data_IF_228275775979
#
_entry.id   IF_228275775979
#
_cell.length_a   1.000
_cell.length_b   1.000
_cell.length_c   1.000
_cell.angle_alpha   90.00
_cell.angle_beta   90.00
_cell.angle_gamma   90.00
#
_symmetry.space_group_name_H-M   'P 1'
#
loop_
_entity.id
_entity.type
_entity.pdbx_description
1 polymer ?
#
# COMPACT_ATOMS: atom_id res chain seq x y z
N UNK A 1 15.71 3.56 -4.18
CA UNK A 1 16.27 2.13 -5.16
C UNK A 1 14.46 2.24 -5.84
N UNK A 2 14.52 1.57 -7.19
CA UNK A 2 13.32 1.75 -7.69
C UNK A 2 13.62 -0.03 -8.46
N UNK A 3 12.26 -0.36 -8.45
CA UNK A 3 12.49 -2.21 -8.41
C UNK A 3 10.94 -2.60 -9.19
N UNK A 4 11.53 -3.19 -10.28
CA UNK A 4 10.28 -4.18 -10.96
C UNK A 4 10.17 -5.51 -10.63
N UNK A 5 9.00 -5.88 -10.08
CA UNK A 5 8.85 -7.38 -9.58
C UNK A 5 8.23 -7.99 -10.86
N UNK A 6 8.69 -9.33 -10.58
CA UNK A 6 7.76 -10.53 -11.89
C UNK A 6 7.88 -12.03 -11.03
N UNK A 7 6.96 -12.90 -11.39
CA UNK A 7 6.70 -14.32 -10.54
C UNK A 7 7.58 -14.89 -12.30
N UNK A 8 8.85 -15.94 -11.62
CA UNK A 8 9.10 -16.81 -12.74
C UNK A 8 9.38 -17.79 -11.92
N UNK A 9 8.69 -19.60 -12.71
CA UNK A 9 8.79 -20.52 -12.14
C UNK A 9 8.44 -20.66 -10.84
N UNK A 10 7.40 -20.20 -10.45
CA UNK A 10 7.09 -19.79 -9.20
C UNK A 10 8.62 -18.98 -7.93
N UNK A 11 9.41 -18.77 -8.16
CA UNK A 11 10.00 -17.00 -8.19
C UNK A 11 9.87 -16.12 -8.37
N UNK A 12 10.00 -15.85 -7.13
CA UNK A 12 10.35 -13.71 -7.00
C UNK A 12 11.51 -13.46 -7.97
N UNK A 13 11.49 -12.51 -9.03
CA UNK A 13 12.68 -11.98 -9.43
C UNK A 13 12.40 -10.58 -9.37
N UNK A 14 13.23 -9.64 -9.52
CA UNK A 14 13.49 -8.21 -9.80
C UNK A 14 14.32 -7.65 -10.83
N UNK A 15 13.63 -6.39 -11.53
CA UNK A 15 14.56 -5.77 -12.09
C UNK A 15 15.10 -4.54 -12.02
N UNK A 16 16.27 -3.74 -11.45
CA UNK A 16 16.80 -2.50 -11.11
C UNK A 16 16.80 -1.96 -12.52
N UNK A 17 16.69 -0.59 -12.36
CA UNK A 17 16.89 0.16 -13.42
C UNK A 17 18.47 0.77 -14.52
N UNK A 18 19.13 -0.10 -13.67
CA UNK A 18 20.25 -0.68 -14.52
C UNK A 18 20.09 -1.75 -15.37
N UNK A 19 18.77 -2.68 -15.66
CA UNK A 19 19.14 -3.88 -16.39
C UNK A 19 19.30 -5.05 -15.68
N UNK A 20 20.07 -4.84 -14.52
CA UNK A 20 20.29 -6.80 -13.46
C UNK A 20 18.79 -6.83 -13.69
N UNK A 21 18.69 -8.08 -13.43
CA UNK A 21 17.52 -9.04 -13.62
C UNK A 21 18.17 -10.41 -12.29
N UNK A 22 17.50 -9.94 -11.08
CA UNK A 22 17.92 -11.31 -10.09
C UNK A 22 17.06 -12.05 -9.68
N UNK A 23 17.02 -12.82 -9.02
CA UNK A 23 16.05 -13.58 -8.46
C UNK A 23 15.98 -13.40 -6.81
N UNK A 24 14.87 -12.92 -5.84
CA UNK A 24 15.25 -12.26 -4.73
C UNK A 24 15.21 -14.16 -4.02
N UNK A 25 16.72 -13.16 -3.03
CA UNK A 25 16.73 -14.29 -2.46
C UNK A 25 17.36 -13.88 -1.12
N UNK A 26 17.27 -14.88 0.30
CA UNK A 26 17.35 -15.02 1.72
C UNK A 26 18.78 -13.51 1.74
N UNK A 27 19.72 -13.59 0.71
CA UNK A 27 20.84 -12.86 0.80
C UNK A 27 20.84 -11.68 0.45
N UNK A 28 19.47 -11.12 0.04
CA UNK A 28 19.40 -9.67 -0.84
C UNK A 28 19.37 -8.77 0.43
N UNK A 29 19.92 -8.80 1.60
CA UNK A 29 19.24 -8.15 3.20
C UNK A 29 18.76 -6.53 2.81
N UNK A 30 19.59 -6.00 1.71
CA UNK A 30 19.36 -4.30 1.96
C UNK A 30 17.71 -4.14 1.39
N UNK A 31 17.78 -5.00 0.09
CA UNK A 31 16.70 -4.80 -0.46
C UNK A 31 15.17 -5.39 0.40
N UNK A 32 15.89 -6.42 0.95
CA UNK A 32 14.29 -6.63 1.64
C UNK A 32 14.40 -6.11 3.17
N UNK A 33 15.59 -5.20 3.72
CA UNK A 33 15.22 -4.79 4.48
C UNK A 33 14.74 -3.66 3.84
N UNK A 34 15.13 -3.07 2.97
CA UNK A 34 14.04 -1.70 2.30
C UNK A 34 12.31 -2.03 2.38
N UNK A 35 12.22 -2.88 2.11
CA UNK A 35 10.99 -3.51 1.69
C UNK A 35 10.43 -3.88 2.78
N UNK A 36 10.79 -4.15 3.85
CA UNK A 36 10.51 -4.67 5.16
C UNK A 36 10.06 -3.07 5.65
N UNK A 37 10.70 -2.14 5.75
CA UNK A 37 10.27 -0.54 6.13
C UNK A 37 9.49 -0.12 5.63
N UNK A 38 9.45 0.02 4.60
CA UNK A 38 8.26 0.10 3.45
C UNK A 38 6.69 -0.16 4.17
N UNK A 39 6.95 -1.47 4.09
CA UNK A 39 5.57 -2.29 4.07
C UNK A 39 5.17 -2.28 5.17
N UNK A 40 6.28 -2.19 6.64
CA UNK A 40 6.10 -1.96 7.97
C UNK A 40 4.88 -0.47 7.99
N UNK A 41 5.42 0.57 7.66
CA UNK A 41 5.06 2.02 7.60
C UNK A 41 3.95 2.30 7.06
N UNK A 42 3.76 1.35 5.90
CA UNK A 42 3.00 2.19 4.93
C UNK A 42 1.64 1.01 4.91
N UNK A 43 1.51 -0.15 5.20
CA UNK A 43 0.90 -1.28 5.29
C UNK A 43 0.96 -2.53 6.76
N UNK A 44 0.64 -1.25 7.66
CA UNK A 44 0.82 -2.27 9.25
C UNK A 44 0.26 -3.54 9.39
N UNK A 45 -0.86 -3.35 9.27
CA UNK A 45 -1.88 -4.88 9.52
C UNK A 45 -1.76 -5.86 8.48
N UNK A 46 -0.90 -5.49 6.90
CA UNK A 46 -0.17 -6.88 6.26
C UNK A 46 1.13 -7.00 7.10
N UNK A 47 1.67 -5.80 7.51
CA UNK A 47 2.93 -6.84 7.92
C UNK A 47 2.94 -7.30 9.30
N UNK A 48 1.79 -7.21 10.00
CA UNK A 48 1.50 -7.56 11.29
C UNK A 48 1.10 -9.15 11.01
N UNK A 49 -0.11 -9.35 9.39
CA UNK A 49 -0.23 -10.82 9.39
C UNK A 49 0.61 -11.45 8.70
N UNK A 50 2.10 -10.91 8.25
CA UNK A 50 2.78 -11.27 7.83
C UNK A 50 4.11 -12.37 8.56
N UNK A 51 4.10 -11.44 9.76
CA UNK A 51 4.96 -11.72 11.02
C UNK A 51 4.15 -13.19 11.67
N UNK A 52 3.29 -12.91 12.29
CA UNK A 52 2.23 -14.13 12.39
C UNK A 52 2.66 -15.45 11.69
N UNK A 53 1.80 -15.06 10.09
CA UNK A 53 2.14 -16.11 9.20
C UNK A 53 3.38 -17.19 9.54
N UNK A 54 4.33 -16.34 9.37
CA UNK A 54 6.14 -16.69 9.22
C UNK A 54 6.47 -16.87 10.36
N UNK A 55 6.06 -16.69 11.77
CA UNK A 55 6.31 -16.93 12.94
C UNK A 55 6.97 -18.05 13.32
N UNK A 56 6.81 -19.06 12.58
CA UNK A 56 7.68 -20.83 12.83
C UNK A 56 8.98 -20.48 12.06
N UNK A 57 9.36 -19.49 11.19
CA UNK A 57 10.58 -19.18 10.95
C UNK A 57 11.62 -18.50 11.69
N UNK A 58 10.90 -17.84 12.75
CA UNK A 58 11.62 -16.68 13.47
C UNK A 58 12.89 -17.02 13.86
N UNK A 59 13.50 -18.68 14.36
CA UNK A 59 14.46 -18.51 14.55
C UNK A 59 15.89 -18.06 13.43
N UNK A 60 15.51 -18.19 12.31
CA UNK A 60 16.31 -17.21 11.36
C UNK A 60 15.77 -16.34 10.68
N UNK A 61 16.42 -15.10 11.30
CA UNK A 61 16.03 -14.07 10.65
C UNK A 61 15.80 -13.38 9.17
N UNK A 62 16.86 -14.41 8.52
CA UNK A 62 16.93 -13.81 7.55
C UNK A 62 16.09 -14.56 6.44
N UNK A 63 15.84 -15.47 6.71
CA UNK A 63 14.97 -16.36 5.95
C UNK A 63 13.66 -15.63 6.64
N UNK A 64 13.17 -15.83 7.72
CA UNK A 64 11.76 -15.17 8.14
C UNK A 64 11.86 -13.78 7.21
N UNK A 65 12.26 -12.68 7.33
CA UNK A 65 12.12 -11.93 6.70
C UNK A 65 11.69 -11.39 4.99
N UNK A 66 12.94 -12.95 4.41
CA UNK A 66 12.69 -13.63 3.18
C UNK A 66 11.21 -13.55 2.63
N UNK A 67 10.76 -14.24 3.64
CA UNK A 67 9.37 -14.77 3.55
C UNK A 67 8.54 -14.02 3.41
N UNK A 68 8.22 -13.04 4.13
CA UNK A 68 7.35 -12.17 4.21
C UNK A 68 7.43 -11.37 3.01
N UNK A 69 8.58 -10.98 2.45
CA UNK A 69 9.00 -10.10 1.45
C UNK A 69 8.36 -10.95 0.16
N UNK A 70 8.69 -11.81 0.01
CA UNK A 70 8.30 -12.59 -1.00
C UNK A 70 7.16 -12.71 -1.13
N UNK A 71 6.08 -13.55 -0.09
CA UNK A 71 4.96 -13.23 0.03
C UNK A 71 3.87 -11.89 -0.38
N UNK A 72 4.87 -10.99 0.29
CA UNK A 72 4.46 -9.55 -0.06
C UNK A 72 3.99 -8.82 -1.34
N UNK A 73 5.37 -9.12 -1.92
CA UNK A 73 5.38 -9.25 -3.32
C UNK A 73 4.97 -9.74 -4.12
N UNK A 74 4.94 -10.69 -4.67
CA UNK A 74 3.86 -12.02 -4.82
C UNK A 74 2.13 -11.37 -4.94
N UNK A 75 1.98 -11.59 -3.65
CA UNK A 75 0.31 -11.13 -3.87
C UNK A 75 0.28 -9.81 -4.27
N UNK A 76 1.07 -8.69 -4.01
CA UNK A 76 0.33 -7.14 -4.85
C UNK A 76 1.49 -6.78 -6.35
N UNK A 77 2.98 -7.46 -6.65
CA UNK A 77 3.98 -6.60 -7.48
C UNK A 77 4.10 -8.03 -8.24
N UNK A 78 3.50 -9.25 -8.38
CA UNK A 78 4.17 -10.33 -9.21
C UNK A 78 3.57 -10.03 -10.85
N UNK A 79 2.93 -9.20 -11.35
CA UNK A 79 2.31 -8.70 -12.58
C UNK A 79 3.98 -8.20 -13.63
N UNK A 80 4.14 -8.93 -14.42
CA UNK A 80 5.32 -8.22 -15.40
C UNK A 80 4.36 -7.62 -16.54
N UNK A 81 4.10 -6.35 -15.64
CA UNK A 81 3.56 -5.16 -16.81
C UNK A 81 4.66 -4.33 -16.69
N UNK A 82 5.36 -4.04 -18.34
CA UNK A 82 6.70 -2.80 -17.96
C UNK A 82 6.09 -1.72 -18.19
N UNK A 83 4.88 -1.00 -17.76
CA UNK A 83 4.20 0.26 -17.85
C UNK A 83 4.46 0.77 -16.45
N UNK A 84 4.83 0.43 -14.98
CA UNK A 84 5.06 0.89 -14.02
C UNK A 84 6.02 0.24 -13.33
N UNK A 85 6.83 1.08 -12.52
CA UNK A 85 7.99 0.28 -11.91
C UNK A 85 6.92 0.21 -10.24
N UNK A 86 6.98 -0.97 -10.13
CA UNK A 86 7.00 -1.61 -8.94
C UNK A 86 6.72 -0.54 -7.43
N UNK A 87 8.60 -0.74 -7.46
CA UNK A 87 8.68 0.28 -5.77
C UNK A 87 9.80 1.29 -6.44
N UNK A 88 9.32 2.46 -6.13
CA UNK A 88 9.88 4.04 -6.33
C UNK A 88 10.10 4.66 -4.96
N UNK A 89 11.33 5.03 -4.17
CA UNK A 89 12.00 5.84 -3.54
C UNK A 89 11.23 5.12 -2.37
N UNK A 90 11.06 4.10 -2.02
CA UNK A 90 10.17 3.41 -1.18
C UNK A 90 8.60 3.67 -0.90
N UNK A 91 8.18 4.28 -2.08
CA UNK A 91 6.74 4.36 -2.15
C UNK A 91 5.98 2.81 -3.62
N UNK A 92 5.33 2.17 -3.08
CA UNK A 92 4.57 0.95 -3.97
C UNK A 92 3.56 1.26 -4.81
N UNK A 93 3.88 1.23 -6.37
CA UNK A 93 2.35 0.98 -7.21
C UNK A 93 2.07 -0.63 -7.41
N UNK A 94 1.03 -0.28 -6.48
CA UNK A 94 0.52 -1.81 -6.12
C UNK A 94 -0.41 -2.33 -7.09
N UNK A 95 -0.23 -3.34 -7.82
CA UNK A 95 -0.91 -4.40 -8.65
C UNK A 95 -1.96 -5.28 -8.18
N UNK A 96 -2.86 -5.72 -9.09
CA UNK A 96 -3.90 -6.59 -9.32
C UNK A 96 -3.81 -7.54 -9.49
N UNK A 97 -2.63 -8.25 -9.21
CA UNK A 97 -2.14 -9.94 -9.20
C UNK A 97 -2.79 -10.80 -9.82
N UNK A 98 -3.34 -11.57 -10.40
CA UNK A 98 -3.92 -13.06 -10.69
C UNK A 98 -3.39 -14.59 -9.64
N UNK A 99 -4.36 -14.33 -8.56
CA UNK A 99 -3.92 -14.96 -7.14
C UNK A 99 -5.52 -16.27 -7.59
N UNK A 100 -4.93 -17.26 -7.90
CA UNK A 100 -6.04 -18.46 -7.88
C UNK A 100 -6.72 -19.01 -6.36
N UNK A 101 -6.30 -18.31 -5.56
CA UNK A 101 -6.69 -18.43 -4.08
C UNK A 101 -7.65 -17.40 -3.45
N UNK A 102 -8.00 -16.80 -4.69
CA UNK A 102 -9.06 -15.26 -4.31
C UNK A 102 -9.90 -15.70 -4.10
N UNK A 103 -10.94 -15.15 -3.02
CA UNK A 103 -12.34 -16.16 -2.39
C UNK A 103 -12.02 -17.14 -0.97
N UNK A 104 -10.86 -17.28 -1.39
CA UNK A 104 -10.41 -18.54 -0.35
C UNK A 104 -9.20 -17.93 0.60
N UNK A 105 -8.40 -17.18 0.34
CA UNK A 105 -7.46 -17.24 1.19
C UNK A 105 -7.58 -16.13 2.75
N UNK A 106 -6.90 -16.84 3.42
CA UNK A 106 -7.43 -16.58 4.44
C UNK A 106 -6.25 -15.15 5.28
N UNK A 107 -5.77 -14.65 4.45
CA UNK A 107 -4.62 -13.51 4.12
C UNK A 107 -5.54 -12.30 3.10
N UNK A 108 -6.99 -12.75 2.54
CA UNK A 108 -7.35 -11.60 1.23
C UNK A 108 -7.72 -10.76 2.16
N UNK A 109 -7.39 -9.24 1.57
CA UNK A 109 -7.79 -7.92 1.84
C UNK A 109 -6.80 -7.61 3.36
N UNK A 110 -5.87 -8.06 2.99
CA UNK A 110 -4.51 -7.99 4.80
C UNK A 110 -3.27 -8.17 4.07
N UNK A 111 -3.22 -9.51 3.10
CA UNK A 111 -1.91 -9.20 2.80
C UNK A 111 -1.77 -8.94 1.24
N UNK A 112 -2.64 -8.93 0.56
CA UNK A 112 -3.50 -8.74 -0.89
C UNK A 112 -4.26 -7.73 -1.07
N UNK A 113 -4.21 -6.81 -1.60
CA UNK A 113 -4.88 -5.69 -1.45
C UNK A 113 -4.93 -4.61 -0.10
N UNK A 114 -3.78 -4.83 0.54
CA UNK A 114 -3.69 -4.26 1.39
C UNK A 114 -4.73 -2.74 1.97
N UNK A 115 -4.33 -2.34 3.28
CA UNK A 115 -5.12 -0.93 3.45
C UNK A 115 -4.02 -0.26 3.92
N UNK A 116 -3.89 1.02 2.59
CA UNK A 116 -3.07 1.79 3.58
C UNK A 116 -2.88 2.61 5.01
N UNK A 117 -1.64 2.71 5.15
CA UNK A 117 -1.71 3.48 6.77
C UNK A 117 -2.08 5.22 6.59
N UNK A 118 -3.00 5.73 6.56
CA UNK A 118 -3.26 7.26 5.79
C UNK A 118 -3.14 8.71 7.10
N UNK A 119 -2.65 7.72 8.43
CA UNK A 119 -2.35 8.17 9.31
C UNK A 119 -3.74 8.87 9.49
N UNK A 120 -4.56 9.14 8.80
CA UNK A 120 -6.02 9.67 9.09
C UNK A 120 -6.85 8.80 10.20
N UNK A 121 -7.62 9.80 10.56
CA UNK A 121 -8.67 9.18 11.77
C UNK A 121 -9.50 8.65 10.59
N UNK A 122 -10.79 7.85 11.10
CA UNK A 122 -12.09 7.61 10.52
C UNK A 122 -12.58 8.81 10.19
N UNK A 123 -12.90 9.49 11.01
CA UNK A 123 -13.61 10.75 10.92
C UNK A 123 -12.92 11.36 9.76
N UNK A 124 -12.00 11.81 9.67
CA UNK A 124 -11.04 12.77 9.00
C UNK A 124 -11.44 11.93 7.19
N UNK A 125 -11.32 10.35 7.67
CA UNK A 125 -11.48 9.61 6.18
C UNK A 125 -12.80 9.94 5.81
N UNK A 126 -14.19 9.91 6.38
CA UNK A 126 -15.21 9.89 6.35
C UNK A 126 -15.52 11.37 5.45
N UNK A 127 -14.95 12.33 6.18
CA UNK A 127 -15.16 14.06 5.30
C UNK A 127 -14.30 13.94 4.29
N UNK A 128 -13.12 13.73 4.25
CA UNK A 128 -12.24 13.37 2.78
C UNK A 128 -12.73 12.58 1.34
N UNK A 129 -13.59 11.55 2.09
CA UNK A 129 -14.45 10.25 0.76
C UNK A 129 -15.10 11.08 0.07
N UNK A 130 -15.53 11.92 1.22
CA UNK A 130 -16.82 13.06 -0.11
C UNK A 130 -16.36 14.38 -0.71
N UNK A 131 -14.98 15.02 -0.35
CA UNK A 131 -14.47 15.91 -0.30
C UNK A 131 -13.44 15.31 -1.74
N UNK A 132 -12.99 14.37 -1.66
CA UNK A 132 -12.62 13.22 -3.09
C UNK A 132 -13.95 12.91 -4.19
N UNK A 133 -15.03 12.77 -4.13
CA UNK A 133 -16.10 12.12 -4.48
C UNK A 133 -17.13 13.54 -5.44
N UNK A 134 -16.10 14.41 -4.58
CA UNK A 134 -16.68 15.97 -5.75
C UNK A 134 -17.55 16.96 -5.12
N UNK A 135 -17.75 16.30 -3.85
CA UNK A 135 -19.02 17.01 -2.62
C UNK A 135 -18.45 18.49 -2.13
N UNK A 136 -19.17 19.72 -2.36
CA UNK A 136 -19.14 20.97 -1.50
C UNK A 136 -18.99 20.77 0.10
N UNK A 137 -18.59 21.49 0.79
CA UNK A 137 -18.49 21.36 1.97
C UNK A 137 -20.39 21.24 3.20
N UNK A 138 -20.53 22.16 1.90
CA UNK A 138 -22.30 22.12 2.40
C UNK A 138 -23.00 21.02 2.30
N UNK A 139 -22.63 20.21 1.20
CA UNK A 139 -23.60 19.27 1.03
C UNK A 139 -22.46 17.67 2.07
N UNK A 140 -21.51 17.92 2.02
CA UNK A 140 -20.75 16.97 3.14
C UNK A 140 -21.03 17.47 4.45
N UNK A 141 -21.41 18.19 4.98
CA UNK A 141 -22.53 19.18 6.26
C UNK A 141 -23.52 18.21 6.40
N UNK A 142 -24.33 18.75 5.09
CA UNK A 142 -25.80 18.00 5.35
C UNK A 142 -25.40 16.12 5.70
N UNK A 143 -24.72 15.42 4.52
CA UNK A 143 -25.14 14.50 5.10
C UNK A 143 -24.50 13.76 5.88
N UNK A 144 -23.36 14.33 6.57
CA UNK A 144 -22.61 14.10 8.08
C UNK A 144 -23.30 14.96 8.99
N UNK A 145 -24.42 15.27 8.82
CA UNK A 145 -25.39 16.13 10.42
C UNK A 145 -24.19 17.03 11.09
N UNK A 146 -23.52 17.67 9.81
CA UNK A 146 -21.87 18.34 10.85
C UNK A 146 -22.49 20.02 10.29
N UNK A 147 -21.46 21.12 10.96
CA UNK A 147 -21.79 22.44 10.30
C UNK A 147 -20.23 22.43 9.25
N UNK A 148 -20.96 22.97 8.30
CA UNK A 148 -20.04 23.56 7.50
C UNK A 148 -18.29 24.10 7.96
N UNK A 149 -18.35 24.86 9.12
CA UNK A 149 -16.93 24.99 9.92
C UNK A 149 -16.44 23.61 10.42
N UNK A 150 -16.91 22.86 10.79
CA UNK A 150 -16.98 21.24 11.20
C UNK A 150 -16.18 20.59 10.03
N UNK A 151 -16.79 20.80 8.72
CA UNK A 151 -15.93 20.57 7.82
C UNK A 151 -14.77 21.01 7.11
N UNK A 152 -14.72 22.34 7.28
CA UNK A 152 -13.48 23.06 7.17
C UNK A 152 -12.33 22.17 8.03
N UNK A 153 -12.64 22.49 9.44
CA UNK A 153 -11.69 22.01 10.20
C UNK A 153 -11.43 20.82 10.18
N UNK A 154 -12.32 19.69 9.92
CA UNK A 154 -11.72 18.36 9.37
C UNK A 154 -10.36 18.46 8.11
N UNK A 155 -11.08 19.35 7.01
CA UNK A 155 -10.06 19.42 5.83
C UNK A 155 -8.49 19.85 5.90
N UNK A 156 -8.96 20.98 6.88
CA UNK A 156 -7.51 22.04 7.16
C UNK A 156 -6.45 20.99 7.92
N UNK A 157 -7.35 20.35 9.32
CA UNK A 157 -6.49 19.11 9.56
C UNK A 157 -5.51 18.48 8.95
N UNK A 158 -6.64 17.58 7.82
CA UNK A 158 -5.85 16.44 7.43
C UNK A 158 -5.01 17.34 6.07
N UNK A 159 -5.18 18.43 5.82
CA UNK A 159 -3.84 19.03 4.95
C UNK A 159 -2.73 19.57 5.61
N UNK A 160 -3.08 19.72 7.29
CA UNK A 160 -1.74 20.00 7.86
C UNK A 160 -1.26 18.44 8.06
N UNK A 161 -2.26 17.20 8.12
CA UNK A 161 -0.97 16.02 8.48
C UNK A 161 -0.44 15.55 7.13
N UNK A 162 -0.71 15.79 6.22
CA UNK A 162 -0.46 15.61 4.98
C UNK A 162 0.50 16.48 4.23
N UNK A 163 0.95 17.59 5.09
CA UNK A 163 1.68 18.33 4.32
C UNK A 163 1.11 18.81 2.82
N UNK A 164 -0.26 18.72 2.80
CA UNK A 164 -0.99 19.41 1.31
C UNK A 164 -1.37 20.69 1.45
N UNK A 165 -1.69 21.54 0.50
CA UNK A 165 -2.51 22.43 0.34
C UNK A 165 -3.60 22.97 -0.08
N UNK A 166 -3.91 21.88 -0.78
CA UNK A 166 -4.97 22.03 -2.32
C UNK A 166 -5.64 20.80 -2.38
N UNK A 167 -6.83 21.04 -2.60
CA UNK A 167 -7.80 19.62 -3.21
C UNK A 167 -7.21 18.45 -4.03
N UNK A 168 -6.87 19.00 -5.03
CA UNK A 168 -6.31 18.36 -6.22
C UNK A 168 -4.97 17.98 -5.94
N UNK A 169 -3.96 18.27 -4.83
CA UNK A 169 -3.23 17.88 -4.44
C UNK A 169 -3.57 16.43 -3.68
N UNK A 170 -4.47 16.42 -2.62
CA UNK A 170 -5.09 15.64 -1.64
C UNK A 170 -5.98 14.13 -2.81
N UNK A 171 -6.26 14.67 -4.04
CA UNK A 171 -7.12 13.81 -4.57
C UNK A 171 -5.78 13.03 -5.33
N UNK A 172 -4.17 13.63 -5.85
CA UNK A 172 -3.33 13.21 -5.97
C UNK A 172 -2.76 11.77 -4.98
N UNK A 173 -2.69 12.76 -3.93
CA UNK A 173 -2.46 11.77 -2.59
C UNK A 173 -3.10 10.51 -2.67
N UNK A 174 -4.58 10.56 -2.50
CA UNK A 174 -5.75 9.45 -2.53
C UNK A 174 -5.01 8.79 -4.06
N UNK A 175 -5.24 8.97 -5.01
CA UNK A 175 -4.93 7.95 -5.73
C UNK A 175 -3.63 7.35 -5.80
N UNK A 176 -2.47 7.95 -5.83
CA UNK A 176 -1.04 7.16 -5.53
C UNK A 176 -1.43 6.53 -4.28
N UNK A 177 -2.17 6.09 -3.05
CA UNK A 177 -2.07 5.36 -2.11
C UNK A 177 -3.01 4.47 -1.93
N UNK A 178 -4.06 4.70 -3.23
CA UNK A 178 -5.39 3.68 -3.33
C UNK A 178 -6.31 4.18 -2.08
N UNK A 179 -6.31 4.97 -1.23
CA UNK A 179 -6.97 4.73 0.18
C UNK A 179 -8.22 4.79 -0.19
N UNK A 180 -8.92 5.09 -1.03
CA UNK A 180 -10.28 5.23 -1.88
C UNK A 180 -10.91 4.05 -2.69
N UNK A 181 -9.75 3.54 -3.20
CA UNK A 181 -9.75 2.69 -4.59
C UNK A 181 -10.39 1.32 -4.13
N UNK A 182 -12.07 1.36 -4.00
CA UNK A 182 -12.89 0.22 -4.29
C UNK A 182 -14.20 0.61 -4.51
N UNK A 183 -14.25 1.65 -6.28
CA UNK A 183 -15.44 1.56 -6.96
C UNK A 183 -15.50 1.56 -7.94
N UNK A 184 -14.68 0.51 -8.56
CA UNK A 184 -15.26 0.27 -10.34
C UNK A 184 -14.68 -1.22 -10.72
#
# INVERSE_FOLDING_TARGET
MKLEFYIYDDELWYITTDGRNCKLTENDTDIIAGLLSSISEMYPAAYASLQEEYSRSATNGKYYQFLMVRRFCKCNLGKLDNTKIDLANGTFNMERVSCPLRGECKHEGVICCPKFNSKLSEAELRVMRLVYDGLSNEEIAERLFLSPHTIKNHIKSVYAKLGIHEKAEFVKYADKNDIFCLTS
#
